data_IF_416064502659
#
_entry.id   IF_416064502659
#
_cell.length_a   1.000
_cell.length_b   1.000
_cell.length_c   1.000
_cell.angle_alpha   90.00
_cell.angle_beta   90.00
_cell.angle_gamma   90.00
#
_symmetry.space_group_name_H-M   'P 1'
#
loop_
_entity.id
_entity.type
_entity.pdbx_description
1 polymer ?
#
# COMPACT_ATOMS: atom_id res chain seq x y z
N UNK A 1 -28.99 27.03 32.64
CA UNK A 1 -28.21 26.66 32.38
C UNK A 1 -28.13 25.75 31.46
N UNK A 2 -27.43 26.13 30.28
CA UNK A 2 -27.27 25.68 29.23
C UNK A 2 -25.92 24.62 29.24
N UNK A 3 -25.75 23.68 29.11
CA UNK A 3 -24.81 23.00 28.30
C UNK A 3 -24.79 22.56 27.14
N UNK A 4 -23.90 23.31 26.49
CA UNK A 4 -23.61 23.37 24.82
C UNK A 4 -22.61 22.70 24.82
N UNK A 5 -22.86 21.13 24.48
CA UNK A 5 -22.47 20.32 24.06
C UNK A 5 -21.69 20.27 22.49
N UNK A 6 -20.57 20.59 22.03
CA UNK A 6 -19.99 20.57 20.73
C UNK A 6 -20.15 19.23 19.99
N UNK A 7 -20.70 19.28 18.88
CA UNK A 7 -21.24 18.03 18.25
C UNK A 7 -20.05 18.03 17.18
N UNK A 8 -18.67 18.21 17.66
CA UNK A 8 -17.88 17.22 16.61
C UNK A 8 -18.08 16.13 16.14
N UNK A 9 -18.19 16.22 14.65
CA UNK A 9 -18.67 15.15 13.89
C UNK A 9 -18.02 14.03 13.32
N UNK A 10 -17.85 12.99 14.84
CA UNK A 10 -17.39 11.48 14.23
C UNK A 10 -18.23 10.62 14.11
N UNK A 11 -18.79 10.47 12.64
CA UNK A 11 -19.56 9.34 12.40
C UNK A 11 -18.72 8.32 12.40
N UNK A 12 -19.63 7.41 12.90
CA UNK A 12 -18.99 5.69 12.99
C UNK A 12 -18.07 5.18 12.05
N UNK A 13 -16.82 4.68 12.67
CA UNK A 13 -16.27 3.98 11.45
C UNK A 13 -16.70 3.19 10.74
N UNK A 14 -16.03 3.21 9.74
CA UNK A 14 -16.30 1.90 8.48
C UNK A 14 -15.94 0.50 8.60
N UNK A 15 -14.33 0.53 9.55
CA UNK A 15 -13.86 -0.31 9.29
C UNK A 15 -13.50 -0.08 10.95
N UNK A 16 -13.70 -1.28 11.99
CA UNK A 16 -13.03 -1.18 13.21
C UNK A 16 -12.29 -2.51 13.38
N UNK A 17 -11.15 -2.48 14.33
CA UNK A 17 -9.69 -3.28 14.00
C UNK A 17 -9.55 -3.63 15.73
N UNK A 18 -10.05 -4.70 16.48
CA UNK A 18 -9.07 -4.45 17.84
C UNK A 18 -8.96 -6.05 18.29
N UNK A 19 -7.28 -5.64 18.33
CA UNK A 19 -6.36 -7.17 18.54
C UNK A 19 -6.62 -8.00 17.77
N UNK A 20 -6.26 -7.80 16.76
CA UNK A 20 -6.14 -8.07 15.52
C UNK A 20 -5.33 -9.52 14.89
N UNK A 21 -4.81 -10.25 15.28
CA UNK A 21 -3.40 -11.54 15.30
C UNK A 21 -4.28 -12.64 14.18
N UNK A 22 -3.10 -12.96 13.87
CA UNK A 22 -3.14 -14.15 12.57
C UNK A 22 -1.65 -15.08 12.91
N UNK A 23 -1.85 -15.92 13.18
CA UNK A 23 -0.99 -16.96 12.99
C UNK A 23 -1.45 -17.92 11.79
N UNK A 24 -0.16 -18.59 11.28
CA UNK A 24 -0.20 -19.67 10.52
C UNK A 24 1.01 -20.79 11.08
N UNK A 25 0.26 -22.38 10.74
CA UNK A 25 0.99 -23.27 10.98
C UNK A 25 1.82 -23.68 9.70
N UNK A 26 3.11 -23.62 9.63
CA UNK A 26 3.98 -23.76 8.41
C UNK A 26 4.88 -25.61 9.04
N UNK A 27 4.73 -26.03 7.81
CA UNK A 27 5.36 -27.84 8.03
C UNK A 27 5.96 -27.40 7.28
N UNK A 28 7.58 -27.52 7.80
CA UNK A 28 8.94 -28.00 7.36
C UNK A 28 8.87 -28.81 6.63
N UNK A 29 9.32 -29.34 5.40
CA UNK A 29 9.17 -30.42 4.72
C UNK A 29 10.76 -30.84 4.21
N UNK A 30 10.97 -31.60 5.04
CA UNK A 30 12.51 -32.61 4.72
C UNK A 30 12.35 -32.56 3.69
N UNK A 31 13.94 -32.25 3.13
CA UNK A 31 14.28 -32.41 1.94
C UNK A 31 14.77 -34.22 1.59
N UNK A 32 14.76 -34.90 1.24
CA UNK A 32 15.22 -36.23 0.97
C UNK A 32 14.14 -37.20 1.22
N UNK A 33 13.87 -38.39 0.29
CA UNK A 33 13.00 -39.33 0.11
C UNK A 33 12.96 -40.19 1.45
N UNK A 34 13.77 -40.34 2.26
CA UNK A 34 14.33 -41.21 3.26
C UNK A 34 13.65 -39.76 4.62
N UNK A 35 14.02 -39.33 4.35
CA UNK A 35 13.41 -37.66 5.73
C UNK A 35 11.53 -37.50 5.56
N UNK A 36 11.57 -37.90 4.12
CA UNK A 36 9.83 -37.42 4.10
C UNK A 36 9.08 -39.07 4.28
N UNK A 37 9.36 -39.72 4.97
CA UNK A 37 8.83 -41.25 5.25
C UNK A 37 9.16 -40.32 6.46
N UNK A 38 10.13 -40.39 7.72
CA UNK A 38 9.95 -40.12 8.95
C UNK A 38 9.81 -38.85 9.18
N UNK A 39 8.87 -37.91 8.45
CA UNK A 39 8.01 -36.65 8.34
C UNK A 39 6.63 -37.72 8.33
N UNK A 40 6.29 -38.67 8.25
CA UNK A 40 4.71 -38.53 8.15
C UNK A 40 4.38 -39.13 9.57
N UNK A 41 5.34 -39.14 10.11
CA UNK A 41 5.29 -39.81 11.81
C UNK A 41 5.75 -38.53 12.97
N UNK A 42 5.99 -37.58 12.46
CA UNK A 42 6.93 -36.36 12.99
C UNK A 42 6.96 -35.15 12.05
N UNK A 43 5.96 -34.30 12.04
CA UNK A 43 5.42 -33.30 10.98
C UNK A 43 6.33 -32.13 12.35
N UNK A 44 7.01 -31.75 12.31
CA UNK A 44 7.60 -30.67 12.70
C UNK A 44 7.21 -28.98 12.25
N UNK A 45 5.99 -28.23 13.46
CA UNK A 45 5.30 -27.16 12.25
C UNK A 45 5.90 -26.06 13.21
N UNK A 46 6.37 -24.84 12.25
CA UNK A 46 6.38 -23.51 12.90
C UNK A 46 5.56 -23.00 12.88
N UNK A 47 5.37 -21.93 13.65
CA UNK A 47 4.13 -20.98 14.14
C UNK A 47 4.62 -19.83 13.61
N UNK A 48 4.27 -18.87 12.96
CA UNK A 48 4.75 -18.09 11.69
C UNK A 48 3.09 -17.30 11.66
N UNK A 49 3.69 -15.80 12.86
CA UNK A 49 2.49 -14.75 13.50
C UNK A 49 2.94 -13.53 12.12
N UNK A 50 1.37 -14.08 11.13
CA UNK A 50 1.39 -12.77 10.48
C UNK A 50 0.95 -11.21 10.62
N UNK A 51 0.47 -11.59 11.84
CA UNK A 51 -0.27 -10.42 12.49
C UNK A 51 -0.24 -10.33 13.84
N UNK A 52 0.00 -9.99 14.95
CA UNK A 52 0.48 -9.71 16.71
C UNK A 52 -0.50 -9.19 17.40
N UNK A 53 -1.61 -8.15 17.14
CA UNK A 53 -2.84 -7.94 17.48
C UNK A 53 -2.50 -6.06 16.96
N UNK A 54 -3.42 -6.40 15.68
CA UNK A 54 -3.61 -4.92 15.31
C UNK A 54 -5.01 -3.87 15.79
N UNK A 55 -4.91 -3.10 15.80
CA UNK A 55 -5.72 -2.28 16.45
C UNK A 55 -5.51 -1.16 15.39
N UNK A 56 -6.94 -0.42 14.53
CA UNK A 56 -7.39 0.46 13.12
C UNK A 56 -8.73 0.57 13.25
N UNK A 57 -8.96 1.99 13.31
CA UNK A 57 -10.29 2.46 12.49
C UNK A 57 -10.33 3.18 11.68
N UNK A 58 -10.81 3.12 10.32
CA UNK A 58 -11.31 4.12 9.63
C UNK A 58 -12.62 4.12 9.51
N UNK A 59 -12.48 6.21 8.81
CA UNK A 59 -13.82 6.65 8.78
C UNK A 59 -14.08 6.45 7.44
N UNK A 60 -15.19 6.56 7.23
CA UNK A 60 -16.06 6.31 6.19
C UNK A 60 -15.26 7.68 4.41
N UNK A 61 -14.89 6.75 3.61
CA UNK A 61 -14.59 7.57 2.46
C UNK A 61 -12.87 8.36 2.54
N UNK A 62 -12.51 7.65 3.60
CA UNK A 62 -11.12 7.36 3.90
C UNK A 62 -10.45 6.83 2.94
N UNK A 63 -9.56 7.40 2.26
CA UNK A 63 -8.16 7.07 1.75
C UNK A 63 -6.86 6.47 1.97
N UNK A 64 -6.85 5.43 2.63
CA UNK A 64 -5.81 4.97 3.53
C UNK A 64 -4.54 4.25 2.77
N UNK A 65 -3.19 4.36 3.05
CA UNK A 65 -2.59 3.53 2.47
C UNK A 65 -2.15 2.65 3.81
N UNK A 66 -1.87 1.43 3.48
CA UNK A 66 -1.16 0.50 4.59
C UNK A 66 0.29 0.17 3.76
N UNK A 67 0.98 0.64 4.23
CA UNK A 67 2.85 0.27 3.78
C UNK A 67 3.81 -0.70 4.76
N UNK A 68 4.30 -1.70 4.25
CA UNK A 68 5.69 -2.02 5.09
C UNK A 68 6.08 -3.13 3.93
N UNK A 69 6.86 -3.51 4.23
CA UNK A 69 8.22 -4.86 3.69
C UNK A 69 6.95 -5.86 3.28
N UNK A 70 7.81 -6.58 2.58
CA UNK A 70 6.77 -7.70 1.84
C UNK A 70 7.20 -8.52 3.12
N UNK A 71 6.19 -9.09 3.33
CA UNK A 71 5.80 -10.22 4.52
C UNK A 71 5.73 -9.84 5.69
N UNK A 72 5.32 -8.16 5.82
CA UNK A 72 4.94 -7.20 7.16
C UNK A 72 3.23 -7.69 7.37
N UNK A 73 2.63 -8.49 6.72
CA UNK A 73 1.29 -8.71 6.90
C UNK A 73 -0.09 -7.92 6.42
N UNK A 74 -0.06 -7.57 5.50
CA UNK A 74 -0.86 -6.45 4.49
C UNK A 74 -1.33 -7.11 3.74
N UNK A 75 -1.33 -8.12 3.35
CA UNK A 75 -2.26 -9.22 2.51
C UNK A 75 -2.94 -9.95 3.21
N UNK A 76 -2.28 -10.32 4.21
CA UNK A 76 -3.15 -11.08 5.51
C UNK A 76 -4.08 -10.05 6.08
N UNK A 77 -3.66 -8.78 6.10
CA UNK A 77 -4.87 -8.04 6.75
C UNK A 77 -6.02 -7.61 6.25
N UNK A 78 -5.92 -7.29 4.67
CA UNK A 78 -6.91 -7.20 3.75
C UNK A 78 -7.87 -8.79 3.62
N UNK A 79 -7.05 -9.70 3.21
CA UNK A 79 -7.85 -10.89 3.39
C UNK A 79 -8.48 -11.05 5.00
N UNK A 80 -8.31 -11.10 6.09
CA UNK A 80 -8.84 -10.83 7.19
C UNK A 80 -10.23 -10.06 7.05
N UNK A 81 -10.12 -8.79 6.50
CA UNK A 81 -11.11 -7.37 6.52
C UNK A 81 -12.35 -7.63 5.40
N UNK A 82 -11.71 -8.51 4.33
CA UNK A 82 -12.38 -9.26 3.60
C UNK A 82 -13.01 -10.57 3.56
N UNK A 83 -12.81 -11.41 4.68
CA UNK A 83 -13.41 -12.38 5.19
C UNK A 83 -13.14 -13.48 4.34
N UNK A 84 -12.46 -13.38 4.03
CA UNK A 84 -11.29 -14.54 3.08
C UNK A 84 -11.10 -15.62 4.08
N UNK A 85 -10.17 -15.15 5.42
CA UNK A 85 -9.67 -15.85 6.40
C UNK A 85 -10.19 -15.01 7.29
N UNK A 86 -10.20 -16.36 8.17
CA UNK A 86 -10.41 -15.86 10.09
C UNK A 86 -9.55 -15.50 10.80
N UNK A 87 -9.40 -14.50 11.94
CA UNK A 87 -8.30 -14.04 12.76
C UNK A 87 -7.86 -15.64 13.74
N UNK A 88 -6.87 -15.66 14.33
CA UNK A 88 -6.51 -16.31 15.17
C UNK A 88 -6.96 -15.79 16.28
N UNK A 89 -6.89 -14.51 16.72
CA UNK A 89 -7.37 -13.33 18.35
C UNK A 89 -7.90 -12.12 17.55
N UNK A 90 -8.67 -11.62 18.65
CA UNK A 90 -9.01 -10.12 17.85
C UNK A 90 -10.39 -10.28 17.59
N UNK A 91 -11.00 -9.21 17.04
CA UNK A 91 -12.05 -8.70 16.17
C UNK A 91 -11.92 -7.87 15.09
N UNK A 92 -13.00 -7.68 13.92
CA UNK A 92 -12.89 -6.36 13.13
C UNK A 92 -14.06 -6.65 12.78
N UNK A 93 -14.68 -5.19 12.51
CA UNK A 93 -15.92 -5.10 12.02
C UNK A 93 -15.61 -3.97 10.93
N UNK A 94 -15.98 -4.75 9.33
CA UNK A 94 -16.40 -3.83 8.31
C UNK A 94 -17.95 -3.31 7.94
N UNK A 95 -18.06 -2.33 8.11
CA UNK A 95 -19.78 -2.01 7.40
C UNK A 95 -20.91 -2.14 8.43
N UNK A 96 -19.95 -2.31 9.65
CA UNK A 96 -20.55 -2.86 10.80
C UNK A 96 -21.19 -4.65 10.71
N UNK A 97 -20.26 -5.17 10.25
CA UNK A 97 -20.63 -6.28 9.67
C UNK A 97 -19.21 -7.54 10.02
N UNK A 98 -19.48 -8.72 10.67
CA UNK A 98 -18.35 -9.12 11.10
C UNK A 98 -17.80 -10.21 9.66
N UNK A 99 -16.18 -9.68 8.78
CA UNK A 99 -15.93 -9.74 7.97
C UNK A 99 -16.18 -11.62 7.47
N UNK A 100 -15.80 -12.62 8.47
CA UNK A 100 -15.83 -13.97 8.38
C UNK A 100 -16.56 -14.62 8.60
N UNK A 101 -17.94 -14.15 8.98
CA UNK A 101 -19.53 -14.29 9.23
C UNK A 101 -20.04 -14.39 7.45
N UNK A 102 -19.23 -14.17 6.88
CA UNK A 102 -19.47 -13.63 5.10
C UNK A 102 -20.95 -13.61 4.89
N UNK A 103 -21.77 -12.59 5.22
CA UNK A 103 -22.93 -12.45 5.43
C UNK A 103 -23.45 -11.70 3.91
N UNK A 104 -24.35 -12.09 3.46
CA UNK A 104 -25.06 -11.64 1.83
C UNK A 104 -24.41 -9.76 1.62
N UNK A 105 -25.13 -9.34 2.67
CA UNK A 105 -25.34 -8.01 2.46
C UNK A 105 -23.94 -7.06 2.59
N UNK A 106 -23.20 -8.35 3.73
CA UNK A 106 -21.61 -7.44 3.81
C UNK A 106 -20.90 -7.66 2.44
N UNK A 107 -20.63 -8.73 1.51
CA UNK A 107 -20.67 -9.34 0.45
C UNK A 107 -20.64 -8.23 -0.35
N UNK A 108 -22.25 -8.18 -0.40
CA UNK A 108 -22.48 -7.34 -1.56
C UNK A 108 -22.17 -4.84 -1.48
N UNK A 109 -20.85 -5.08 -0.63
CA UNK A 109 -20.73 -3.85 -0.29
C UNK A 109 -19.82 -3.56 -0.07
N UNK A 110 -18.42 -4.27 -0.57
CA UNK A 110 -16.97 -4.20 -0.64
C UNK A 110 -16.28 -4.67 -1.67
N UNK A 111 -15.11 -4.19 -2.32
CA UNK A 111 -14.81 -5.26 -3.46
C UNK A 111 -13.00 -5.37 -2.79
N UNK A 112 -12.50 -6.42 -3.25
CA UNK A 112 -10.98 -6.87 -2.99
C UNK A 112 -10.58 -6.91 -4.58
N UNK A 113 -9.32 -6.16 -4.88
CA UNK A 113 -8.36 -6.15 -6.02
C UNK A 113 -7.16 -6.79 -5.83
N UNK A 114 -6.50 -7.56 -6.14
CA UNK A 114 -4.96 -8.40 -5.60
C UNK A 114 -4.42 -8.15 -7.00
N UNK A 115 -3.12 -7.23 -7.24
CA UNK A 115 -2.64 -7.43 -8.17
C UNK A 115 -1.94 -8.04 -8.99
N UNK A 116 -1.43 -9.34 -8.00
CA UNK A 116 -1.30 -10.91 -8.52
C UNK A 116 -1.87 -11.86 -8.69
N UNK A 117 -3.77 -11.52 -8.54
CA UNK A 117 -4.56 -12.37 -8.94
C UNK A 117 -5.79 -11.92 -9.96
N UNK A 118 -6.01 -12.87 -11.13
CA UNK A 118 -7.20 -11.66 -11.67
C UNK A 118 -8.41 -12.73 -11.17
N UNK A 119 -9.60 -11.58 -11.32
CA UNK A 119 -11.06 -11.70 -11.19
C UNK A 119 -11.49 -11.96 -12.34
N UNK A 120 -10.99 -11.55 -13.58
CA UNK A 120 -11.33 -11.50 -14.55
C UNK A 120 -11.25 -13.41 -15.49
N UNK A 121 -11.82 -13.39 -16.25
CA UNK A 121 -11.25 -14.96 -16.87
C UNK A 121 -10.67 -14.65 -18.02
N UNK A 122 -9.48 -15.29 -18.09
CA UNK A 122 -8.19 -15.51 -19.02
C UNK A 122 -8.62 -15.11 -20.42
N UNK A 123 -9.13 -16.33 -20.40
CA UNK A 123 -9.57 -16.92 -22.50
C UNK A 123 -10.55 -16.14 -22.34
N UNK A 124 -11.27 -15.65 -21.97
CA UNK A 124 -12.83 -14.39 -22.52
C UNK A 124 -12.74 -13.40 -22.70
N UNK A 125 -13.03 -12.47 -22.85
CA UNK A 125 -13.24 -10.75 -23.27
C UNK A 125 -13.79 -10.68 -21.69
N UNK A 126 -13.55 -9.29 -21.19
CA UNK A 126 -13.63 -9.06 -19.62
C UNK A 126 -15.16 -8.42 -20.07
N UNK A 127 -15.92 -8.29 -20.93
CA UNK A 127 -17.62 -8.29 -21.08
C UNK A 127 -18.22 -9.26 -20.44
N UNK A 128 -17.88 -10.35 -20.57
CA UNK A 128 -18.08 -11.97 -20.40
C UNK A 128 -18.27 -12.02 -18.54
N UNK A 129 -16.92 -11.40 -18.23
CA UNK A 129 -16.69 -11.56 -16.70
C UNK A 129 -17.49 -10.29 -16.05
N UNK A 130 -17.94 -9.10 -16.71
CA UNK A 130 -18.74 -7.81 -16.43
C UNK A 130 -20.33 -8.31 -16.46
N UNK A 131 -20.61 -9.09 -17.44
CA UNK A 131 -21.95 -9.84 -17.02
C UNK A 131 -22.29 -11.07 -15.78
N UNK A 132 -21.00 -12.07 -15.96
CA UNK A 132 -20.93 -12.09 -14.29
C UNK A 132 -21.26 -11.66 -13.52
N UNK A 133 -20.51 -10.88 -13.17
CA UNK A 133 -20.54 -10.26 -12.07
C UNK A 133 -22.26 -9.36 -11.73
N UNK A 134 -22.76 -8.98 -12.70
CA UNK A 134 -23.86 -8.62 -13.18
C UNK A 134 -24.87 -9.64 -12.37
N UNK A 135 -24.73 -10.74 -12.48
CA UNK A 135 -25.63 -11.74 -11.75
C UNK A 135 -25.23 -12.29 -11.05
N UNK A 136 -24.18 -11.95 -10.20
CA UNK A 136 -23.50 -12.57 -8.52
C UNK A 136 -24.41 -11.72 -7.74
N UNK A 137 -23.76 -10.29 -8.73
CA UNK A 137 -24.38 -9.04 -7.14
C UNK A 137 -25.83 -8.95 -7.74
N UNK A 138 -26.67 -9.51 -8.85
CA UNK A 138 -28.04 -8.80 -9.37
C UNK A 138 -28.14 -7.82 -9.19
N UNK A 139 -27.04 -7.18 -10.22
CA UNK A 139 -27.72 -5.64 -10.84
C UNK A 139 -28.68 -5.62 -11.64
N UNK A 140 -29.51 -4.37 -10.90
CA UNK A 140 -30.28 -3.82 -12.44
C UNK A 140 -29.53 -3.82 -13.86
N UNK A 141 -30.16 -4.19 -14.77
CA UNK A 141 -29.67 -4.03 -16.32
C UNK A 141 -29.29 -2.95 -16.70
N UNK A 142 -30.39 -1.65 -16.17
CA UNK A 142 -29.56 -0.36 -17.42
C UNK A 142 -28.55 0.43 -15.97
N UNK A 143 -29.15 0.34 -14.64
CA UNK A 143 -28.01 0.66 -13.88
C UNK A 143 -26.60 0.29 -13.93
N UNK A 144 -26.64 -0.98 -14.32
CA UNK A 144 -25.27 -1.73 -14.77
C UNK A 144 -24.48 -1.15 -15.84
N UNK A 145 -25.33 -1.35 -16.84
CA UNK A 145 -24.73 -0.41 -18.34
C UNK A 145 -24.47 0.58 -17.83
N UNK A 146 -25.25 1.76 -17.65
CA UNK A 146 -24.56 3.11 -16.99
C UNK A 146 -23.55 3.11 -16.33
N UNK A 147 -23.25 2.05 -15.34
CA UNK A 147 -22.01 2.42 -14.13
C UNK A 147 -20.92 2.05 -15.41
N UNK A 148 -20.99 0.32 -15.90
CA UNK A 148 -20.29 0.11 -16.47
C UNK A 148 -19.47 1.34 -17.87
N UNK A 149 -20.65 1.71 -18.57
CA UNK A 149 -19.58 2.48 -19.56
C UNK A 149 -19.25 3.64 -18.84
N UNK A 150 -19.59 4.27 -18.11
CA UNK A 150 -18.99 5.86 -16.91
C UNK A 150 -17.29 5.09 -16.77
N UNK A 151 -17.36 3.81 -16.01
CA UNK A 151 -15.82 3.35 -15.48
C UNK A 151 -14.99 3.07 -16.55
N UNK A 152 -15.60 2.57 -17.67
CA UNK A 152 -14.97 2.19 -19.15
C UNK A 152 -14.45 3.46 -20.07
N UNK A 153 -15.38 4.42 -20.06
CA UNK A 153 -14.85 5.85 -20.50
C UNK A 153 -13.91 6.58 -19.60
N UNK A 154 -14.16 6.49 -17.72
CA UNK A 154 -12.92 7.30 -17.29
C UNK A 154 -11.50 6.36 -17.39
N UNK A 155 -11.41 5.51 -17.47
CA UNK A 155 -10.06 4.53 -17.81
C UNK A 155 -9.37 3.85 -18.92
N UNK A 156 -10.54 4.98 -20.20
CA UNK A 156 -9.99 4.87 -22.11
C UNK A 156 -9.85 3.59 -22.15
N UNK A 157 -10.77 2.55 -21.48
CA UNK A 157 -11.19 0.94 -21.67
C UNK A 157 -11.88 0.56 -22.95
N UNK A 158 -12.58 0.98 -23.79
CA UNK A 158 -13.53 0.59 -24.39
C UNK A 158 -13.33 -0.06 -25.72
N UNK A 159 -12.44 0.12 -26.03
CA UNK A 159 -11.92 -0.93 -27.48
C UNK A 159 -11.13 -1.99 -26.64
N UNK A 160 -11.05 -2.20 -25.14
CA UNK A 160 -10.40 -3.41 -24.64
C UNK A 160 -11.22 -4.28 -24.29
N UNK A 161 -12.56 -3.75 -24.22
CA UNK A 161 -13.62 -4.74 -23.29
C UNK A 161 -14.00 -6.08 -24.02
N UNK A 162 -13.59 -6.34 -25.22
CA UNK A 162 -14.56 -7.36 -26.43
C UNK A 162 -12.93 -7.70 -26.77
N UNK A 163 -11.66 -7.18 -26.19
CA UNK A 163 -10.42 -8.58 -26.41
C UNK A 163 -10.42 -9.70 -25.01
N UNK A 164 -10.38 -10.50 -25.64
CA UNK A 164 -9.63 -11.68 -24.41
C UNK A 164 -8.46 -11.03 -23.74
N UNK A 165 -8.70 -11.32 -22.51
CA UNK A 165 -7.94 -11.03 -21.28
C UNK A 165 -6.73 -11.21 -21.41
N UNK A 166 -6.08 -12.46 -21.91
CA UNK A 166 -4.86 -13.16 -22.33
C UNK A 166 -3.96 -12.07 -23.26
N UNK A 167 -4.45 -10.97 -23.95
CA UNK A 167 -3.92 -10.84 -24.89
C UNK A 167 -3.58 -9.07 -24.32
N UNK A 168 -4.33 -8.92 -23.50
CA UNK A 168 -4.17 -7.58 -22.39
C UNK A 168 -2.74 -7.44 -21.93
N UNK A 169 -2.32 -6.00 -22.00
CA UNK A 169 -0.78 -5.12 -21.10
C UNK A 169 -1.33 -5.54 -19.68
N UNK A 170 -0.42 -6.08 -19.03
CA UNK A 170 -0.64 -6.06 -16.90
C UNK A 170 -1.58 -4.38 -17.15
N UNK A 171 -1.11 -3.49 -17.17
CA UNK A 171 -1.65 -2.02 -17.40
C UNK A 171 -3.36 -2.49 -17.93
N UNK A 172 -3.34 -2.26 -19.08
CA UNK A 172 -4.85 -3.25 -19.62
C UNK A 172 -5.98 -3.44 -18.50
N UNK A 173 -4.74 -4.72 -18.05
CA UNK A 173 -6.05 -5.85 -17.49
C UNK A 173 -6.46 -5.33 -16.01
N UNK A 174 -5.26 -4.69 -15.55
CA UNK A 174 -5.64 -4.46 -14.15
C UNK A 174 -7.08 -2.80 -14.13
N UNK A 175 -6.85 -2.11 -15.12
CA UNK A 175 -7.33 -1.62 -15.57
C UNK A 175 -9.15 -2.27 -15.47
N UNK A 176 -9.54 -2.98 -16.62
CA UNK A 176 -10.89 -3.75 -16.29
C UNK A 176 -11.09 -4.66 -15.18
N UNK A 177 -9.80 -4.65 -14.23
CA UNK A 177 -10.04 -5.81 -12.92
C UNK A 177 -10.56 -4.47 -11.83
N UNK A 178 -10.22 -3.15 -12.05
CA UNK A 178 -10.68 -1.77 -11.39
C UNK A 178 -12.03 -1.67 -11.83
N UNK A 179 -12.64 -1.79 -13.03
CA UNK A 179 -14.18 -1.95 -13.72
C UNK A 179 -14.67 -2.85 -13.36
N UNK A 180 -14.36 -4.14 -13.47
CA UNK A 180 -15.06 -5.13 -12.85
C UNK A 180 -15.41 -4.93 -11.52
N UNK A 181 -14.67 -5.00 -10.20
CA UNK A 181 -14.12 -4.49 -8.73
C UNK A 181 -15.36 -3.39 -8.20
N UNK A 182 -15.78 -2.25 -9.62
CA UNK A 182 -16.45 -1.12 -8.87
C UNK A 182 -18.24 -1.08 -9.81
N UNK A 183 -18.51 -2.36 -10.39
CA UNK A 183 -19.77 -2.96 -11.34
C UNK A 183 -20.98 -2.22 -9.92
N UNK A 184 -20.70 -2.91 -8.75
CA UNK A 184 -21.46 -3.19 -7.81
C UNK A 184 -21.81 -2.08 -7.08
N UNK A 185 -20.96 -0.77 -7.28
CA UNK A 185 -20.87 0.31 -6.19
C UNK A 185 -20.74 0.10 -5.07
N UNK A 186 -19.25 -0.62 -4.60
CA UNK A 186 -18.96 -1.28 -3.21
C UNK A 186 -18.63 0.68 -2.44
N UNK A 187 -18.80 0.43 -1.22
CA UNK A 187 -19.14 1.49 -0.21
C UNK A 187 -16.81 1.04 1.00
N UNK A 188 -17.13 0.06 0.55
CA UNK A 188 -15.18 -0.07 0.43
C UNK A 188 -14.55 -0.93 0.32
N UNK A 189 -13.66 -0.18 -0.84
CA UNK A 189 -12.39 -1.00 -1.75
C UNK A 189 -11.03 -1.38 -1.01
N UNK A 190 -10.45 -2.41 -1.17
CA UNK A 190 -9.27 -2.81 -0.88
C UNK A 190 -8.65 -3.35 -2.14
N UNK A 191 -7.82 -2.80 -1.96
CA UNK A 191 -6.64 -2.90 -3.29
C UNK A 191 -5.43 -3.22 -2.44
N UNK A 192 -5.08 -4.61 -3.22
CA UNK A 192 -3.76 -5.17 -2.71
C UNK A 192 -2.63 -5.04 -3.55
N UNK A 193 -1.74 -4.18 -3.60
CA UNK A 193 -0.37 -3.75 -4.64
C UNK A 193 -1.08 -3.58 -5.91
N UNK A 194 -1.78 -2.81 -6.52
CA UNK A 194 -2.81 -2.57 -7.53
C UNK A 194 -1.70 -2.03 -8.94
N UNK A 195 -0.64 -1.55 -8.51
CA UNK A 195 0.25 -0.52 -9.16
C UNK A 195 1.74 -1.22 -9.93
N UNK A 196 1.33 -2.25 -9.28
CA UNK A 196 2.86 -3.80 -8.69
C UNK A 196 2.67 -4.10 -10.41
N UNK A 197 4.10 -3.74 -11.40
CA UNK A 197 4.82 -4.07 -12.43
C UNK A 197 3.91 -3.18 -13.64
N UNK A 198 3.88 -1.88 -13.15
CA UNK A 198 2.82 -1.50 -14.08
C UNK A 198 4.07 -0.35 -14.85
N UNK A 199 3.88 0.00 -16.18
CA UNK A 199 3.98 1.03 -16.37
C UNK A 199 3.71 2.25 -16.01
N UNK A 200 4.86 3.76 -16.09
CA UNK A 200 4.09 4.88 -15.25
C UNK A 200 2.91 5.39 -15.99
N UNK A 201 2.37 5.35 -17.15
CA UNK A 201 1.78 5.53 -17.48
C UNK A 201 0.22 5.11 -17.00
N UNK A 202 -0.06 3.82 -16.94
CA UNK A 202 -0.64 2.87 -16.80
C UNK A 202 -0.69 3.33 -15.30
N UNK A 203 0.36 3.57 -14.38
CA UNK A 203 0.36 4.13 -12.77
C UNK A 203 -0.77 5.64 -12.62
N UNK A 204 -0.53 6.36 -13.69
CA UNK A 204 -1.26 7.56 -13.25
C UNK A 204 -2.36 7.68 -13.98
N UNK A 205 -2.68 7.03 -14.54
CA UNK A 205 -4.41 6.49 -15.22
C UNK A 205 -4.50 6.10 -13.78
N UNK A 206 -4.35 5.26 -13.66
CA UNK A 206 -4.89 4.67 -12.15
C UNK A 206 -5.09 4.99 -10.92
N UNK A 207 -4.44 6.19 -10.89
CA UNK A 207 -4.28 7.04 -9.89
C UNK A 207 -5.70 7.99 -9.76
N UNK A 208 -5.55 8.65 -11.08
CA UNK A 208 -6.59 9.66 -11.52
C UNK A 208 -7.49 9.28 -10.86
N UNK A 209 -7.98 7.93 -11.79
CA UNK A 209 -8.96 6.96 -11.95
C UNK A 209 -9.81 6.98 -10.26
N UNK A 210 -8.97 6.11 -9.51
CA UNK A 210 -9.09 5.99 -8.26
C UNK A 210 -9.41 7.70 -7.13
N UNK A 211 -8.72 8.67 -7.13
CA UNK A 211 -9.15 10.03 -6.94
C UNK A 211 -10.68 10.38 -7.40
N UNK A 212 -11.01 10.00 -8.58
CA UNK A 212 -11.94 10.59 -9.28
C UNK A 212 -13.42 9.62 -8.36
N UNK A 213 -12.87 8.25 -8.47
CA UNK A 213 -13.83 7.22 -7.78
C UNK A 213 -13.94 7.63 -6.63
N UNK A 214 -13.20 7.82 -5.67
CA UNK A 214 -13.62 8.22 -4.16
C UNK A 214 -13.88 9.69 -3.88
N UNK A 215 -13.71 10.89 -4.49
CA UNK A 215 -14.44 12.09 -4.73
C UNK A 215 -15.83 12.04 -5.29
N UNK A 216 -15.93 11.19 -6.09
CA UNK A 216 -17.68 11.35 -6.45
C UNK A 216 -18.45 10.07 -5.92
N UNK A 217 -17.68 9.06 -5.44
CA UNK A 217 -18.58 8.01 -5.00
C UNK A 217 -18.22 7.88 -3.30
N UNK A 218 -17.07 8.59 -2.62
CA UNK A 218 -16.67 8.42 -1.17
C UNK A 218 -16.54 7.01 -1.18
N UNK A 219 -15.95 6.52 -1.77
CA UNK A 219 -15.48 5.28 -1.49
C UNK A 219 -14.80 5.05 -0.45
N UNK A 220 -14.61 4.10 0.82
CA UNK A 220 -13.58 4.19 1.38
C UNK A 220 -12.44 3.11 0.95
N UNK A 221 -10.97 3.54 0.95
CA UNK A 221 -10.44 2.71 0.19
C UNK A 221 -9.19 2.26 1.25
N UNK A 222 -8.55 1.12 1.28
CA UNK A 222 -7.59 0.53 1.95
C UNK A 222 -6.90 0.06 0.70
N UNK A 223 -5.42 0.86 0.40
CA UNK A 223 -4.34 0.23 -0.48
C UNK A 223 -3.43 -0.43 -0.05
N UNK A 224 -2.54 -1.38 0.10
CA UNK A 224 -1.92 -1.61 0.46
C UNK A 224 -0.55 -1.46 -0.78
N UNK A 225 0.72 -0.95 -0.95
CA UNK A 225 1.66 -0.74 -1.40
C UNK A 225 3.02 -0.67 -0.62
N UNK A 226 3.88 -0.65 -1.60
CA UNK A 226 5.31 -0.22 -1.36
C UNK A 226 6.01 0.52 -1.88
N UNK A 227 5.13 1.09 -2.82
CA UNK A 227 5.80 2.68 -3.60
C UNK A 227 5.39 3.71 -3.09
N UNK A 228 6.56 4.08 -2.38
CA UNK A 228 5.76 5.60 -2.43
C UNK A 228 5.23 6.54 -3.20
N UNK A 229 5.30 7.01 -4.14
CA UNK A 229 4.82 7.80 -5.45
C UNK A 229 2.98 6.94 -5.49
N UNK A 230 2.79 6.11 -5.03
CA UNK A 230 1.14 5.65 -4.84
C UNK A 230 0.80 6.74 -3.82
N UNK A 231 0.96 6.15 -2.60
CA UNK A 231 0.98 6.78 -1.40
C UNK A 231 0.85 8.86 -1.47
N UNK A 232 1.89 8.92 -1.86
CA UNK A 232 2.35 10.71 -2.48
C UNK A 232 0.94 10.93 -3.28
N UNK A 233 0.22 10.43 -4.41
CA UNK A 233 -0.30 10.46 -5.25
C UNK A 233 -2.19 10.45 -4.15
N UNK A 234 -2.14 9.43 -3.75
CA UNK A 234 -3.54 8.81 -3.28
C UNK A 234 -3.80 9.15 -1.67
N UNK A 235 -3.23 9.08 -0.82
CA UNK A 235 -3.36 8.87 0.22
C UNK A 235 -2.62 10.40 1.31
N UNK A 236 -3.84 10.81 2.10
CA UNK A 236 -3.57 12.02 3.34
C UNK A 236 -3.28 11.25 4.67
N UNK A 237 -3.82 9.61 5.24
CA UNK A 237 -3.06 8.95 6.10
C UNK A 237 -2.82 7.60 5.83
N UNK A 238 -1.48 7.25 6.25
CA UNK A 238 -0.69 6.22 6.66
C UNK A 238 -0.35 5.32 7.55
N UNK A 239 -0.53 4.51 7.39
CA UNK A 239 -0.50 3.47 8.67
C UNK A 239 0.86 2.09 7.67
N UNK A 240 1.89 2.29 9.05
CA UNK A 240 3.46 1.72 8.64
C UNK A 240 3.15 0.16 9.17
N UNK A 241 3.37 -1.20 8.62
CA UNK A 241 2.95 -2.06 9.34
C UNK A 241 4.36 -2.69 9.06
N UNK A 242 4.86 -3.70 10.01
CA UNK A 242 6.24 -4.13 10.11
C UNK A 242 6.34 -5.47 11.36
N UNK A 243 6.59 -6.47 10.51
CA UNK A 243 6.44 -7.55 11.08
C UNK A 243 5.57 -8.28 11.91
N UNK A 244 4.01 -7.72 11.49
CA UNK A 244 2.90 -7.63 12.13
C UNK A 244 2.09 -7.27 12.81
N UNK A 245 3.13 -6.09 13.57
CA UNK A 245 2.63 -4.70 14.21
C UNK A 245 2.61 -3.50 13.47
N UNK A 246 1.52 -2.67 13.87
CA UNK A 246 1.64 -1.24 13.38
C UNK A 246 2.09 -0.69 13.92
N UNK A 247 3.76 0.37 13.10
CA UNK A 247 4.71 1.07 13.33
C UNK A 247 4.12 2.52 13.90
N UNK A 248 3.26 3.10 12.96
CA UNK A 248 2.66 4.16 12.34
C UNK A 248 1.16 4.23 11.94
N UNK A 249 0.92 5.21 12.47
CA UNK A 249 -0.61 5.62 12.11
C UNK A 249 -0.78 7.26 12.53
N UNK A 250 -0.99 7.43 11.25
CA UNK A 250 -1.21 9.29 10.88
C UNK A 250 -1.07 9.74 9.68
N UNK A 251 -0.87 11.19 9.26
CA UNK A 251 -0.78 11.66 8.25
C UNK A 251 0.54 11.72 7.00
N UNK A 252 0.75 11.24 6.19
CA UNK A 252 1.82 11.43 5.44
C UNK A 252 2.87 12.74 5.40
N UNK A 253 1.99 13.75 5.71
CA UNK A 253 2.68 15.51 5.67
C UNK A 253 3.33 15.01 7.61
N UNK A 254 3.01 14.85 8.64
CA UNK A 254 3.73 14.66 9.68
C UNK A 254 4.44 13.69 9.54
N UNK A 255 4.72 12.33 8.92
CA UNK A 255 5.76 11.31 8.49
C UNK A 255 6.95 12.43 7.68
N UNK A 256 6.79 12.76 6.87
CA UNK A 256 7.95 13.79 6.11
C UNK A 256 8.18 15.19 7.20
N UNK A 257 7.34 15.59 8.23
CA UNK A 257 7.51 16.71 8.56
C UNK A 257 8.98 16.08 10.02
N UNK A 258 8.71 14.56 10.57
CA UNK A 258 9.57 14.91 11.61
C UNK A 258 10.72 13.72 10.95
N UNK A 259 11.15 13.41 9.58
CA UNK A 259 12.44 13.11 9.22
C UNK A 259 12.77 14.04 8.31
N UNK A 260 12.29 15.21 7.86
CA UNK A 260 12.40 16.03 6.93
C UNK A 260 13.49 17.58 7.70
N UNK A 261 13.56 17.26 9.01
CA UNK A 261 15.18 17.80 9.76
C UNK A 261 15.94 18.27 8.21
N UNK A 262 15.93 17.77 7.12
CA UNK A 262 17.68 17.66 6.26
C UNK A 262 16.52 17.90 4.99
N UNK A 263 17.15 18.74 4.06
CA UNK A 263 17.24 18.53 2.87
C UNK A 263 18.69 17.85 2.22
N UNK A 264 18.10 17.63 0.89
CA UNK A 264 19.05 16.27 -0.11
C UNK A 264 19.88 18.17 -0.84
N UNK A 265 21.42 18.23 -0.76
CA UNK A 265 21.17 19.04 -1.59
C UNK A 265 22.47 18.23 -2.56
N UNK A 266 22.41 18.16 -3.66
CA UNK A 266 23.23 17.76 -4.83
C UNK A 266 24.08 18.76 -5.69
N UNK A 267 25.12 18.61 -5.66
CA UNK A 267 26.11 19.57 -6.20
C UNK A 267 26.65 19.13 -7.38
N UNK A 268 26.65 19.06 -8.85
CA UNK A 268 26.75 18.81 -9.57
C UNK A 268 28.42 19.78 -10.30
N UNK A 269 29.70 18.70 -10.59
CA UNK A 269 30.61 19.60 -10.86
C UNK A 269 31.50 19.58 -12.31
N UNK A 270 31.80 20.64 -12.61
CA UNK A 270 32.24 19.91 -14.12
C UNK A 270 33.62 18.82 -13.91
N UNK A 271 34.47 18.77 -13.27
CA UNK A 271 35.08 17.76 -12.88
C UNK A 271 34.83 16.98 -11.62
N UNK A 272 35.40 16.01 -11.12
CA UNK A 272 35.44 15.36 -9.63
C UNK A 272 35.76 15.97 -8.60
N UNK A 273 35.44 16.32 -7.93
CA UNK A 273 35.99 17.32 -6.52
C UNK A 273 36.81 16.68 -5.79
N UNK A 274 37.87 17.86 -5.36
CA UNK A 274 39.00 16.84 -4.81
C UNK A 274 38.74 16.80 -3.85
N UNK A 275 39.75 15.93 -2.71
CA UNK A 275 39.21 15.43 -1.35
C UNK A 275 39.36 16.69 -0.62
N UNK A 276 40.27 17.88 -0.63
CA UNK A 276 40.22 19.00 0.21
C UNK A 276 39.12 19.59 0.04
N UNK A 277 38.33 19.98 -0.99
CA UNK A 277 37.41 20.43 -1.24
C UNK A 277 36.01 19.76 -0.46
N UNK A 278 35.92 18.44 -0.72
CA UNK A 278 34.87 18.09 0.27
C UNK A 278 35.27 17.96 1.74
N UNK A 279 36.11 17.99 2.39
CA UNK A 279 36.13 18.29 3.68
C UNK A 279 36.14 19.79 3.98
N UNK A 280 36.31 20.60 3.31
CA UNK A 280 35.96 21.84 3.06
C UNK A 280 34.60 22.08 3.61
N UNK A 281 33.54 21.55 2.44
CA UNK A 281 32.10 21.56 2.78
C UNK A 281 31.53 21.37 4.26
N UNK A 282 32.46 20.72 5.29
CA UNK A 282 32.07 20.27 6.67
C UNK A 282 30.68 19.77 7.09
N UNK A 283 30.21 18.68 5.93
CA UNK A 283 28.82 17.88 6.38
C UNK A 283 29.52 16.53 5.61
N UNK A 284 28.99 15.37 5.95
CA UNK A 284 28.83 14.39 5.91
C UNK A 284 28.17 14.10 3.75
N UNK A 285 29.37 14.08 2.95
CA UNK A 285 29.10 13.78 1.75
C UNK A 285 29.00 12.52 0.87
N UNK A 286 28.15 12.06 0.26
CA UNK A 286 28.25 10.53 -1.12
C UNK A 286 28.66 11.53 -1.93
N UNK A 287 29.75 11.12 -2.71
CA UNK A 287 29.90 11.04 -4.03
C UNK A 287 30.41 10.08 -4.89
N UNK A 288 29.35 10.26 -6.24
CA UNK A 288 29.14 9.94 -7.50
C UNK A 288 29.25 10.48 -8.79
N UNK A 289 30.67 10.27 -8.99
CA UNK A 289 31.51 10.63 -10.00
C UNK A 289 31.52 12.43 -9.90
N UNK A 290 31.08 13.29 -10.68
CA UNK A 290 31.05 14.78 -10.57
C UNK A 290 29.97 14.91 -9.72
N UNK A 291 28.99 14.27 -9.29
CA UNK A 291 28.30 14.69 -8.14
C UNK A 291 28.32 14.29 -7.01
N UNK A 292 28.16 15.31 -5.93
CA UNK A 292 28.14 15.39 -4.10
C UNK A 292 27.22 15.37 -3.89
N UNK A 293 26.24 14.43 -2.75
CA UNK A 293 25.20 14.49 -2.20
C UNK A 293 25.55 15.10 -0.92
N UNK A 294 24.66 15.81 -0.51
CA UNK A 294 25.02 16.12 0.90
C UNK A 294 23.31 16.00 2.16
N UNK A 295 23.76 16.22 3.11
CA UNK A 295 22.46 16.18 3.89
C UNK A 295 22.84 16.90 4.57
N UNK A 296 21.32 18.60 4.42
CA UNK A 296 21.85 19.96 5.17
C UNK A 296 20.52 19.86 6.14
N UNK A 297 20.64 20.51 7.49
CA UNK A 297 19.09 21.13 8.05
C UNK A 297 18.62 22.03 7.07
N UNK A 298 17.75 21.75 7.27
CA UNK A 298 16.47 22.71 6.57
C UNK A 298 16.91 24.49 6.57
N UNK A 299 17.20 24.46 8.61
CA UNK A 299 16.97 25.68 9.10
C UNK A 299 18.32 26.47 8.41
N UNK A 300 19.82 25.39 7.90
CA UNK A 300 20.84 26.12 7.34
C UNK A 300 21.33 26.49 6.23
N UNK A 301 20.53 25.80 4.96
CA UNK A 301 20.41 26.12 3.75
C UNK A 301 20.84 27.12 3.45
N UNK A 302 20.45 28.43 4.23
CA UNK A 302 20.28 29.92 2.91
C UNK A 302 21.73 30.17 3.51
N UNK A 303 22.13 29.93 4.82
CA UNK A 303 23.72 30.03 5.18
C UNK A 303 24.71 29.45 4.54
N UNK A 304 24.39 27.82 4.55
CA UNK A 304 25.53 27.01 3.58
C UNK A 304 25.71 26.51 1.87
N UNK A 305 24.44 27.06 1.52
CA UNK A 305 24.19 26.79 0.30
C UNK A 305 25.36 28.11 -0.53
N UNK A 306 25.27 29.36 -0.17
CA UNK A 306 25.65 30.49 -0.96
C UNK A 306 27.83 29.98 -0.85
N UNK A 307 27.86 29.21 0.36
CA UNK A 307 29.37 29.37 0.37
C UNK A 307 29.78 27.89 -0.21
N UNK A 308 29.21 27.36 -0.66
CA UNK A 308 29.12 26.34 -1.49
C UNK A 308 29.24 26.05 -2.54
N UNK A 309 28.52 26.97 -3.25
CA UNK A 309 28.45 27.75 -4.82
C UNK A 309 29.83 29.19 -4.95
N UNK A 310 30.21 29.53 -3.93
CA UNK A 310 31.25 30.54 -3.99
C UNK A 310 32.51 29.74 -4.99
N UNK A 311 32.55 28.46 -5.04
CA UNK A 311 34.16 27.87 -5.20
C UNK A 311 33.96 27.50 -6.84
N UNK A 312 35.13 27.65 -7.94
CA UNK A 312 35.56 27.09 -8.78
C UNK A 312 34.65 25.65 -9.66
N UNK A 313 33.61 25.51 -10.67
CA UNK A 313 33.41 24.24 -11.16
C UNK A 313 31.80 23.72 -10.56
N UNK A 314 31.22 24.62 -10.05
CA UNK A 314 29.96 23.80 -9.51
C UNK A 314 29.27 24.14 -10.92
N UNK A 315 28.83 23.33 -11.96
CA UNK A 315 27.85 23.38 -12.88
C UNK A 315 26.27 23.76 -12.10
N UNK A 316 25.87 22.56 -11.34
CA UNK A 316 24.30 23.00 -10.79
C UNK A 316 24.21 22.55 -9.96
N UNK A 317 23.17 22.90 -9.05
CA UNK A 317 22.34 22.64 -7.67
C UNK A 317 20.55 21.75 -7.71
N UNK A 318 20.70 20.77 -7.12
CA UNK A 318 19.49 20.77 -6.60
C UNK A 318 19.41 20.72 -5.66
N UNK A 319 18.21 21.11 -4.93
CA UNK A 319 17.50 21.44 -3.27
C UNK A 319 16.16 20.73 -3.34
N UNK A 320 16.43 18.96 -2.73
CA UNK A 320 15.27 18.54 -2.30
C UNK A 320 15.47 18.05 -1.16
N UNK A 321 14.06 18.29 -0.75
CA UNK A 321 13.25 17.35 0.24
C UNK A 321 13.90 15.27 0.11
N UNK A 322 14.20 15.20 1.41
CA UNK A 322 14.79 13.56 1.37
C UNK A 322 13.17 12.54 0.86
N UNK A 323 13.97 11.99 -0.46
CA UNK A 323 12.66 10.84 -0.64
C UNK A 323 12.02 10.29 0.59
N UNK A 324 10.68 10.39 0.37
CA UNK A 324 9.32 9.17 0.81
C UNK A 324 10.13 7.80 1.19
N UNK A 325 10.75 7.43 -0.02
CA UNK A 325 11.14 6.38 0.30
C UNK A 325 12.48 5.09 1.36
N UNK A 326 13.31 6.64 1.76
CA UNK A 326 14.44 6.99 2.55
C UNK A 326 13.79 7.03 4.15
N UNK A 327 12.90 7.80 4.31
CA UNK A 327 12.17 8.29 5.41
C UNK A 327 11.81 7.02 5.95
N UNK A 328 10.78 6.58 5.22
CA UNK A 328 10.01 5.42 5.06
C UNK A 328 11.25 4.26 5.50
N UNK A 329 12.40 3.76 5.14
CA UNK A 329 13.14 2.65 5.25
C UNK A 329 14.32 3.20 6.50
N UNK A 330 13.78 4.30 7.07
CA UNK A 330 15.09 5.04 8.04
C UNK A 330 13.64 4.38 9.27
N UNK A 331 12.29 4.78 8.85
CA UNK A 331 10.82 4.08 10.16
C UNK A 331 11.95 2.57 10.43
N UNK A 332 11.71 2.03 9.48
CA UNK A 332 11.98 0.17 9.27
C UNK A 332 13.28 -0.17 10.23
N UNK A 333 14.44 0.59 10.03
CA UNK A 333 15.49 0.70 10.65
C UNK A 333 15.61 0.83 12.14
N UNK A 334 14.95 2.22 12.53
CA UNK A 334 14.72 2.03 13.76
C UNK A 334 14.32 1.25 14.70
N UNK A 335 13.61 0.14 13.97
CA UNK A 335 12.96 -0.30 14.94
C UNK A 335 12.64 -2.08 14.62
N UNK A 336 13.92 -2.47 13.74
CA UNK A 336 14.22 -3.52 13.70
C UNK A 336 14.86 -4.08 14.95
N UNK A 337 14.29 -4.84 14.92
CA UNK A 337 14.75 -5.74 16.41
C UNK A 337 16.25 -6.29 16.68
N UNK A 338 17.03 -5.95 17.94
CA UNK A 338 18.27 -6.21 17.57
C UNK A 338 18.34 -8.22 17.02
N UNK A 339 19.23 -7.66 16.09
CA UNK A 339 19.49 -9.26 15.21
C UNK A 339 19.83 -10.32 16.23
N UNK A 340 18.96 -11.70 16.36
CA UNK A 340 18.89 -12.62 17.18
C UNK A 340 18.01 -12.65 18.13
N UNK A 341 16.67 -13.35 17.68
CA UNK A 341 15.92 -14.57 18.49
C UNK A 341 14.90 -14.49 17.48
N UNK A 342 14.95 -15.50 16.44
CA UNK A 342 13.76 -16.35 16.30
C UNK A 342 13.31 -17.21 17.07
N UNK A 343 11.95 -17.34 17.96
CA UNK A 343 11.62 -18.02 18.67
C UNK A 343 11.32 -19.11 17.94
N UNK A 344 12.15 -19.74 18.05
CA UNK A 344 11.85 -21.44 17.47
C UNK A 344 11.27 -22.01 18.53
N UNK A 345 9.87 -21.83 18.43
CA UNK A 345 9.03 -22.69 19.75
C UNK A 345 8.95 -23.98 18.99
N UNK A 346 9.41 -25.44 19.35
CA UNK A 346 9.31 -26.66 18.77
C UNK A 346 8.54 -26.86 20.02
N UNK A 347 6.68 -27.27 19.38
CA UNK A 347 6.14 -27.97 20.36
C UNK A 347 5.96 -29.27 19.62
N UNK A 348 6.55 -30.55 20.33
CA UNK A 348 6.27 -31.59 20.32
C UNK A 348 5.34 -32.78 19.94
#
# INVERSE_FOLDING_TARGET
>A
MHNSGGDGGGGRPVIEVTDLAKAYRVYDKPEGLLASVRGLFRRTSRRVEALRGVDLEVKRGEFLALLGPNGAGKTTFLKLLSGIITPSRGTARVLGHVPWERVDDFRRRFALVMGQRNQLWWDLPAAESFRLHREIYRLDPARFARVRDELVELLGVKQLVLQPVRELSLGERMKLELVAALLHEPEVLFLDEPTIGLDVVAQHTIHDFLREVQATRRVTVILTTHYMKDVAALCERVVVITHGDILYDGSLAEIVDRFTSHKVVTLEFDDPPSSERLAGLGFPCEVRGPQVILRIDRGRIAEVLPRMLQGDGVRDVSVEDVPLEEIVAELFRSTAPPSGREAVEVVT
#
